data_IF_586308247574
#
_entry.id   IF_586308247574
#
_cell.length_a   1.000
_cell.length_b   1.000
_cell.length_c   1.000
_cell.angle_alpha   90.00
_cell.angle_beta   90.00
_cell.angle_gamma   90.00
#
_symmetry.space_group_name_H-M   'P 1'
#
loop_
_entity.id
_entity.type
_entity.pdbx_description
1 polymer ?
#
# COMPACT_ATOMS: atom_id res chain seq x y z
N UNK A 1 -25.08 2.66 16.49
CA UNK A 1 -24.07 2.43 14.72
C UNK A 1 -23.69 3.48 14.26
N UNK A 2 -22.40 3.63 14.69
CA UNK A 2 -21.48 4.61 13.87
C UNK A 2 -20.26 4.17 12.90
N UNK A 3 -20.49 4.46 11.46
CA UNK A 3 -19.86 4.17 10.55
C UNK A 3 -18.46 3.39 10.42
N UNK A 4 -18.83 2.01 10.83
CA UNK A 4 -17.53 1.25 9.92
C UNK A 4 -17.53 1.27 8.57
N UNK A 5 -16.72 2.78 7.98
CA UNK A 5 -16.76 2.62 7.02
C UNK A 5 -15.51 3.68 6.85
N UNK A 6 -14.29 3.10 7.40
CA UNK A 6 -13.08 3.89 6.32
C UNK A 6 -13.45 4.11 5.07
N UNK A 7 -13.26 5.71 4.68
CA UNK A 7 -13.86 5.73 3.45
C UNK A 7 -12.76 5.42 2.14
N UNK A 8 -13.26 4.34 1.52
CA UNK A 8 -12.59 3.42 0.43
C UNK A 8 -11.44 4.21 0.14
N UNK A 9 -11.71 5.86 -0.02
CA UNK A 9 -10.55 7.02 -0.44
C UNK A 9 -9.20 7.46 0.11
N UNK A 10 -9.57 7.05 1.63
CA UNK A 10 -8.41 6.93 2.66
C UNK A 10 -7.37 5.99 2.12
N UNK A 11 -7.59 4.73 2.07
CA UNK A 11 -6.61 3.57 2.20
C UNK A 11 -6.59 3.41 0.47
N UNK A 12 -7.02 3.92 -0.46
CA UNK A 12 -6.21 4.50 -1.90
C UNK A 12 -5.38 5.75 -1.60
N UNK A 13 -5.30 6.35 -1.31
CA UNK A 13 -4.52 7.39 -0.97
C UNK A 13 -3.13 6.77 -0.18
N UNK A 14 -3.48 6.15 1.00
CA UNK A 14 -2.34 5.48 1.42
C UNK A 14 -1.66 4.44 0.48
N UNK A 15 -2.63 3.32 0.13
CA UNK A 15 -1.86 2.76 -0.58
C UNK A 15 -0.63 3.34 -2.00
N UNK A 16 -1.54 4.67 -2.36
CA UNK A 16 -0.88 5.39 -3.82
C UNK A 16 0.61 5.89 -2.71
N UNK A 17 0.73 6.39 -0.97
CA UNK A 17 1.52 7.06 -0.99
C UNK A 17 2.61 5.88 -0.56
N UNK A 18 2.58 5.05 -0.43
CA UNK A 18 3.19 3.61 -0.31
C UNK A 18 4.36 3.77 -1.66
N UNK A 19 3.38 2.98 -2.57
CA UNK A 19 4.10 2.87 -3.89
C UNK A 19 4.67 3.86 -4.43
N UNK A 20 4.14 5.25 -4.63
CA UNK A 20 5.12 5.93 -4.43
C UNK A 20 6.46 6.20 -4.08
N UNK A 21 6.46 5.97 -2.19
CA UNK A 21 7.54 6.24 -1.79
C UNK A 21 8.53 5.49 -2.17
N UNK A 22 8.24 3.90 -2.26
CA UNK A 22 8.65 2.61 -2.43
C UNK A 22 10.11 3.12 -4.20
N UNK A 23 9.23 3.64 -5.06
CA UNK A 23 9.28 3.59 -6.38
C UNK A 23 10.93 4.93 -5.70
N UNK A 24 10.61 5.53 -5.04
CA UNK A 24 11.32 6.88 -5.06
C UNK A 24 12.47 6.74 -3.97
N UNK A 25 12.62 5.39 -3.80
CA UNK A 25 13.96 4.92 -2.57
C UNK A 25 14.97 4.81 -3.67
N UNK A 26 15.25 4.20 -4.89
CA UNK A 26 16.11 3.85 -5.26
C UNK A 26 16.54 4.60 -6.88
N UNK A 27 15.56 5.80 -6.99
CA UNK A 27 15.66 6.78 -7.43
C UNK A 27 15.36 6.16 -9.18
N UNK A 28 15.11 4.68 -9.74
CA UNK A 28 15.53 3.97 -10.67
C UNK A 28 13.68 3.32 -10.95
N UNK A 29 12.56 4.02 -11.78
CA UNK A 29 11.75 3.09 -12.14
C UNK A 29 11.68 2.52 -13.35
N UNK A 30 10.94 0.93 -12.53
CA UNK A 30 10.83 0.41 -13.26
C UNK A 30 9.35 -0.03 -14.02
N UNK A 31 9.72 -0.82 -15.26
CA UNK A 31 8.36 -1.14 -15.81
C UNK A 31 6.95 -1.29 -14.84
N UNK A 32 7.40 -2.38 -14.10
CA UNK A 32 6.43 -3.19 -13.24
C UNK A 32 6.03 -2.12 -12.27
N UNK A 33 6.70 -1.36 -11.51
CA UNK A 33 6.23 0.04 -10.81
C UNK A 33 5.51 1.07 -11.56
N UNK A 34 5.92 1.25 -12.81
CA UNK A 34 4.42 1.61 -13.44
C UNK A 34 3.54 1.40 -14.27
N UNK A 35 3.39 -0.14 -14.34
CA UNK A 35 2.36 -0.79 -14.75
C UNK A 35 1.50 -0.47 -13.14
N UNK A 36 2.21 -0.85 -12.17
CA UNK A 36 1.54 -0.80 -10.47
C UNK A 36 0.71 0.58 -10.56
N UNK A 37 1.03 2.17 -10.95
CA UNK A 37 0.84 3.23 -10.79
C UNK A 37 -0.33 3.23 -11.66
N UNK A 38 -0.49 2.78 -12.55
CA UNK A 38 -1.41 2.47 -13.56
C UNK A 38 -2.23 1.49 -13.15
N UNK A 39 -2.90 0.75 -12.45
CA UNK A 39 -2.90 -0.36 -11.63
C UNK A 39 -3.80 0.45 -10.77
N UNK A 40 -3.50 1.14 -9.85
CA UNK A 40 -3.48 2.12 -9.11
C UNK A 40 -5.12 3.57 -9.58
N UNK A 41 -4.67 3.60 -10.47
CA UNK A 41 -5.25 4.34 -11.50
C UNK A 41 -6.86 3.77 -12.09
N UNK A 42 -6.95 2.64 -12.69
CA UNK A 42 -7.86 1.95 -13.17
C UNK A 42 -8.53 1.00 -11.74
N UNK A 43 -7.98 0.90 -10.75
CA UNK A 43 -8.82 0.31 -9.96
C UNK A 43 -9.72 1.44 -8.84
N UNK A 44 -9.23 2.80 -8.60
CA UNK A 44 -9.99 3.29 -7.72
C UNK A 44 -10.31 4.66 -8.50
N UNK A 45 -10.85 4.54 -9.88
CA UNK A 45 -11.16 5.53 -10.61
C UNK A 45 -12.90 5.36 -10.06
N UNK A 46 -13.48 4.19 -9.92
CA UNK A 46 -14.50 4.61 -8.98
C UNK A 46 -14.85 5.32 -7.68
N UNK A 47 -13.91 5.58 -7.32
CA UNK A 47 -13.91 6.55 -5.99
C UNK A 47 -14.14 7.53 -6.30
N UNK A 48 -14.19 8.37 -7.68
CA UNK A 48 -13.98 9.64 -7.93
C UNK A 48 -15.52 10.38 -7.96
N UNK A 49 -16.38 9.65 -7.19
CA UNK A 49 -18.03 10.13 -7.02
C UNK A 49 -17.68 11.44 -6.16
N UNK A 50 -17.27 11.66 -5.07
CA UNK A 50 -16.72 12.76 -4.37
C UNK A 50 -15.58 13.36 -3.92
N UNK A 51 -15.83 14.44 -3.24
CA UNK A 51 -14.74 15.50 -3.43
C UNK A 51 -14.09 14.71 -1.87
N UNK A 52 -13.03 14.73 -1.02
CA UNK A 52 -11.64 15.53 -1.94
C UNK A 52 -11.09 14.31 -2.85
N UNK A 53 -11.57 13.09 -2.90
CA UNK A 53 -10.87 12.21 -3.60
C UNK A 53 -10.77 12.64 -5.16
N UNK A 54 -12.06 13.25 -5.61
CA UNK A 54 -12.09 13.06 -7.22
C UNK A 54 -10.87 14.33 -7.64
N UNK A 55 -10.63 15.49 -7.35
CA UNK A 55 -9.41 16.43 -7.56
C UNK A 55 -8.17 15.41 -6.94
N UNK A 56 -8.15 15.12 -6.15
CA UNK A 56 -7.02 14.67 -5.76
C UNK A 56 -6.46 13.36 -6.50
N UNK A 57 -6.93 12.41 -7.48
CA UNK A 57 -7.31 11.36 -8.10
C UNK A 57 -7.24 12.10 -9.77
N UNK A 58 -7.71 13.00 -9.83
CA UNK A 58 -7.80 13.93 -11.29
C UNK A 58 -6.28 14.48 -10.75
N UNK A 59 -5.28 15.01 -10.29
CA UNK A 59 -3.80 15.30 -10.11
C UNK A 59 -3.20 14.21 -10.48
N UNK A 60 -3.49 13.10 -9.79
CA UNK A 60 -2.55 11.93 -10.12
C UNK A 60 -2.51 11.28 -11.11
N UNK A 61 -4.14 11.39 -11.93
CA UNK A 61 -4.27 10.46 -13.16
C UNK A 61 -3.41 11.12 -14.23
N UNK A 62 -3.18 12.50 -14.27
CA UNK A 62 -2.82 13.33 -14.95
C UNK A 62 -1.89 12.92 -15.45
N UNK A 63 -0.24 13.00 -14.05
CA UNK A 63 0.60 12.46 -13.82
C UNK A 63 1.30 11.22 -14.69
N UNK A 64 -0.06 10.25 -14.01
CA UNK A 64 0.59 9.07 -14.67
C UNK A 64 -0.09 8.69 -16.20
N UNK A 65 -0.69 9.37 -17.05
CA UNK A 65 -1.21 9.01 -17.66
C UNK A 65 0.23 9.86 -19.08
N UNK A 66 0.91 10.36 -18.96
CA UNK A 66 2.03 11.11 -19.55
C UNK A 66 2.95 9.96 -20.55
N UNK A 67 2.68 9.00 -19.90
CA UNK A 67 3.62 8.17 -20.47
C UNK A 67 4.88 7.73 -20.19
N UNK A 68 5.73 8.96 -19.55
CA UNK A 68 6.49 8.93 -19.32
C UNK A 68 6.47 9.55 -17.47
N UNK A 69 7.26 8.64 -16.67
CA UNK A 69 7.36 8.47 -15.45
C UNK A 69 8.95 8.25 -15.07
N UNK A 70 9.55 9.69 -14.82
CA UNK A 70 10.53 9.45 -14.50
C UNK A 70 10.76 10.72 -12.93
N UNK A 71 11.85 10.87 -11.87
CA UNK A 71 12.55 11.57 -11.66
C UNK A 71 11.01 12.86 -10.97
N UNK A 72 11.46 13.59 -12.14
CA UNK A 72 10.33 14.66 -12.13
C UNK A 72 9.04 14.49 -11.61
N UNK A 73 8.43 13.41 -12.67
CA UNK A 73 7.19 12.87 -12.34
C UNK A 73 6.70 12.32 -10.95
N UNK A 74 7.94 11.42 -10.33
CA UNK A 74 7.72 11.18 -8.94
C UNK A 74 7.89 12.43 -8.19
N UNK A 75 8.67 13.55 -8.28
CA UNK A 75 8.93 14.38 -7.17
C UNK A 75 7.18 15.52 -7.28
N UNK A 76 6.85 15.58 -8.74
CA UNK A 76 5.54 15.87 -8.39
C UNK A 76 4.12 15.02 -7.91
N UNK A 77 4.30 13.84 -7.93
CA UNK A 77 3.67 12.74 -7.43
C UNK A 77 3.62 13.01 -6.08
N UNK A 78 4.86 12.68 -5.36
CA UNK A 78 5.23 13.12 -3.65
C UNK A 78 4.63 14.69 -3.54
N UNK A 79 4.89 15.49 -4.24
CA UNK A 79 4.05 16.91 -3.71
C UNK A 79 2.56 16.76 -3.73
N UNK A 80 1.59 15.88 -4.54
CA UNK A 80 0.33 15.89 -5.17
C UNK A 80 -0.22 15.24 -3.12
N UNK A 81 0.80 13.83 -2.73
CA UNK A 81 0.61 13.23 -1.65
C UNK A 81 0.48 14.46 -0.55
N UNK A 82 1.69 15.16 -0.50
CA UNK A 82 2.02 16.09 0.44
C UNK A 82 0.86 16.80 0.58
N UNK A 83 0.47 17.67 -0.24
CA UNK A 83 -0.97 18.84 -0.32
C UNK A 83 -2.08 18.08 -0.41
N UNK A 84 -2.32 17.01 -0.44
CA UNK A 84 -4.17 16.20 0.09
C UNK A 84 -3.54 15.55 1.55
N UNK A 85 -2.71 15.40 1.75
CA UNK A 85 -1.89 14.53 3.41
C UNK A 85 -3.44 14.71 4.41
N UNK A 86 -3.27 16.08 4.94
CA UNK A 86 -4.63 16.44 5.95
C UNK A 86 -5.65 15.97 5.09
N UNK A 87 -6.44 15.86 3.60
CA UNK A 87 -7.26 15.45 3.41
C UNK A 87 -7.81 13.97 3.93
N UNK A 88 -6.84 12.88 3.76
CA UNK A 88 -6.90 11.98 4.01
C UNK A 88 -6.62 11.03 5.47
N UNK A 89 -5.88 12.18 6.13
CA UNK A 89 -5.65 12.06 7.60
C UNK A 89 -6.32 11.14 8.33
N UNK A 90 -5.98 10.29 9.41
CA UNK A 90 -6.21 9.23 9.98
C UNK A 90 -6.42 9.51 11.73
N UNK A 91 -7.02 10.67 11.97
CA UNK A 91 -7.30 10.87 13.38
C UNK A 91 -6.53 9.72 14.19
N UNK A 92 -6.77 8.68 14.26
CA UNK A 92 -6.88 7.91 15.15
C UNK A 92 -5.41 6.34 14.92
N UNK A 93 -4.75 6.95 15.60
CA UNK A 93 -3.22 6.19 15.23
C UNK A 93 -3.10 4.98 15.39
N UNK A 94 -4.51 4.02 15.80
CA UNK A 94 -4.05 2.62 15.55
C UNK A 94 -4.85 2.38 14.04
N UNK A 95 -5.65 3.29 13.11
CA UNK A 95 -6.11 2.73 12.25
C UNK A 95 -5.21 3.47 11.20
N UNK A 96 -4.64 4.45 11.70
CA UNK A 96 -3.24 5.15 10.55
C UNK A 96 -1.95 4.19 10.25
N UNK A 97 -1.50 3.49 11.47
CA UNK A 97 -0.86 2.14 11.28
C UNK A 97 -1.64 1.29 10.60
N UNK A 98 -2.34 0.80 10.69
CA UNK A 98 -3.14 -0.29 9.89
C UNK A 98 -3.56 0.07 8.43
N UNK A 99 -3.40 1.39 8.40
CA UNK A 99 -3.71 1.47 6.58
C UNK A 99 -2.23 1.76 6.19
N UNK A 100 -1.08 1.65 7.20
CA UNK A 100 0.11 2.17 6.82
C UNK A 100 0.45 0.31 6.20
N UNK A 101 0.09 -0.64 7.08
CA UNK A 101 0.28 -1.81 6.61
C UNK A 101 -0.34 -2.32 5.64
N UNK A 102 -1.39 -1.74 5.21
CA UNK A 102 -1.98 -2.04 3.96
C UNK A 102 -1.27 -2.04 2.71
N UNK A 103 -0.70 -0.22 2.55
CA UNK A 103 -0.25 0.12 1.82
C UNK A 103 1.00 -0.86 1.54
N UNK A 104 1.84 -1.01 2.96
CA UNK A 104 2.96 -1.69 2.74
C UNK A 104 2.80 -3.34 1.97
N UNK A 105 1.02 -4.14 2.05
CA UNK A 105 0.65 -5.68 1.85
C UNK A 105 0.84 -5.24 0.47
N UNK A 106 0.18 -4.16 -0.38
CA UNK A 106 -0.09 -4.07 -1.70
C UNK A 106 1.56 -3.98 -2.65
N UNK A 107 2.23 -3.11 -1.93
CA UNK A 107 3.60 -3.25 -2.57
C UNK A 107 3.88 -3.83 -2.99
N UNK A 108 4.51 -4.64 -1.51
CA UNK A 108 4.67 -6.04 -1.63
C UNK A 108 3.90 -7.61 -2.66
N UNK A 109 3.22 -7.16 -3.10
CA UNK A 109 2.04 -7.54 -3.70
C UNK A 109 2.11 -7.63 -5.36
N UNK A 110 2.44 -6.10 -5.43
CA UNK A 110 2.13 -5.16 -6.67
C UNK A 110 3.24 -5.45 -7.99
N UNK A 111 4.74 -6.77 -7.73
CA UNK A 111 5.14 -7.22 -8.90
C UNK A 111 4.78 -8.61 -9.08
N UNK A 112 4.54 -9.16 -8.01
CA UNK A 112 3.10 -10.54 -8.20
C UNK A 112 4.92 -11.66 -7.34
N UNK A 113 5.91 -10.96 -7.04
CA UNK A 113 6.96 -11.78 -6.61
C UNK A 113 7.45 -11.59 -4.98
N UNK A 114 6.72 -11.76 -3.69
CA UNK A 114 7.44 -11.75 -2.85
C UNK A 114 8.59 -12.32 -2.12
N UNK A 115 10.02 -11.37 -1.83
CA UNK A 115 10.68 -12.06 -1.42
C UNK A 115 11.34 -11.73 -0.08
N UNK A 116 12.53 -12.17 0.16
CA UNK A 116 12.74 -12.12 1.82
C UNK A 116 13.17 -10.91 2.27
N UNK A 117 13.37 -9.95 1.98
CA UNK A 117 14.12 -8.78 2.03
C UNK A 117 12.46 -7.53 2.46
N UNK A 118 11.87 -7.68 1.38
CA UNK A 118 10.16 -7.02 1.56
C UNK A 118 9.86 -7.63 3.14
N UNK A 119 9.67 -9.05 3.29
CA UNK A 119 9.15 -9.57 4.32
C UNK A 119 9.94 -9.55 5.69
N UNK A 120 11.01 -9.01 5.62
CA UNK A 120 12.13 -9.08 6.52
C UNK A 120 11.75 -6.89 6.96
N UNK A 121 11.50 -6.21 5.96
CA UNK A 121 11.22 -5.03 6.17
C UNK A 121 10.16 -5.27 6.49
N UNK A 122 8.99 -5.35 6.27
CA UNK A 122 7.80 -5.47 6.80
C UNK A 122 6.95 -6.15 8.29
N UNK A 123 8.26 -7.38 8.75
CA UNK A 123 8.61 -7.75 9.61
C UNK A 123 9.17 -6.51 10.71
N UNK A 124 10.23 -6.18 10.55
CA UNK A 124 10.90 -5.24 11.12
C UNK A 124 10.18 -4.13 11.76
N UNK A 125 9.35 -3.46 10.33
CA UNK A 125 8.03 -2.55 10.77
C UNK A 125 6.81 -3.11 11.67
N UNK A 126 6.80 -4.52 11.72
CA UNK A 126 5.44 -4.96 12.79
C UNK A 126 6.46 -5.12 14.11
N UNK A 127 7.25 -5.62 14.24
CA UNK A 127 8.26 -5.71 15.30
C UNK A 127 8.17 -4.22 16.25
N UNK A 128 8.36 -3.24 15.63
CA UNK A 128 8.65 -1.39 16.15
C UNK A 128 7.01 -1.48 15.79
N UNK A 129 5.68 -1.72 15.68
CA UNK A 129 4.65 -1.96 15.97
C UNK A 129 3.90 -2.89 16.67
N UNK A 130 4.23 -3.41 17.77
CA UNK A 130 3.93 -4.56 18.83
C UNK A 130 2.40 -4.11 20.03
N UNK A 131 2.39 -2.48 19.34
CA UNK A 131 0.85 -2.39 20.17
C UNK A 131 -0.18 -2.78 19.78
N UNK A 132 0.00 -3.02 18.21
CA UNK A 132 -1.11 -3.71 17.58
C UNK A 132 -1.08 -5.75 17.31
N UNK A 133 -0.35 -5.73 17.98
CA UNK A 133 -0.26 -7.31 17.47
C UNK A 133 -1.25 -8.31 18.30
N UNK A 134 -2.53 -7.68 19.20
CA UNK A 134 -3.89 -8.40 19.17
C UNK A 134 -4.75 -7.90 18.42
N UNK A 135 -4.15 -6.61 17.64
CA UNK A 135 -5.70 -6.21 16.49
C UNK A 135 -5.43 -6.70 15.41
N UNK A 136 -6.91 -7.09 14.98
CA UNK A 136 -7.34 -7.82 13.53
C UNK A 136 -7.45 -6.84 12.53
N UNK A 137 -6.60 -6.78 11.52
CA UNK A 137 -6.11 -7.93 10.66
C UNK A 137 -4.64 -8.02 10.94
N UNK A 138 -3.74 -7.14 11.63
CA UNK A 138 -2.14 -6.71 12.05
C UNK A 138 -1.83 -8.61 12.38
N UNK A 139 -2.40 -8.79 13.33
CA UNK A 139 -2.20 -9.96 14.08
C UNK A 139 -1.97 -10.88 13.46
N UNK A 140 -2.97 -11.23 12.33
CA UNK A 140 -3.08 -12.59 11.54
C UNK A 140 -1.72 -12.66 10.83
N UNK A 141 -1.19 -11.36 9.83
CA UNK A 141 -0.16 -10.83 8.83
C UNK A 141 0.95 -10.72 10.13
N UNK A 142 0.88 -10.55 11.25
CA UNK A 142 2.31 -10.96 11.54
C UNK A 142 2.91 -12.15 12.06
N UNK A 143 1.52 -13.42 12.60
CA UNK A 143 2.26 -14.56 12.41
C UNK A 143 2.10 -15.46 10.99
N UNK A 144 1.87 -14.93 9.74
CA UNK A 144 1.80 -15.48 8.73
C UNK A 144 3.37 -15.17 8.37
N UNK A 145 3.78 -13.75 8.63
CA UNK A 145 4.81 -13.40 7.93
C UNK A 145 6.27 -13.81 8.66
N UNK A 146 6.03 -13.91 10.27
CA UNK A 146 7.06 -14.24 11.33
C UNK A 146 7.22 -16.06 11.07
N UNK A 147 6.25 -16.83 10.41
CA UNK A 147 6.31 -17.94 10.29
C UNK A 147 6.64 -18.40 9.20
N UNK A 148 6.74 -17.76 7.82
CA UNK A 148 7.57 -18.01 6.70
C UNK A 148 8.96 -17.41 7.01
N UNK A 149 9.49 -15.77 7.72
CA UNK A 149 10.72 -15.64 8.01
C UNK A 149 11.37 -17.20 8.76
N UNK A 150 10.58 -17.47 10.04
CA UNK A 150 11.47 -18.54 10.45
C UNK A 150 11.81 -19.63 9.69
N UNK A 151 10.99 -20.39 9.15
CA UNK A 151 10.67 -21.43 7.94
C UNK A 151 12.24 -21.07 6.96
N UNK A 152 12.78 -19.97 7.07
CA UNK A 152 14.12 -19.22 6.54
C UNK A 152 14.27 -19.38 5.06
N UNK A 153 13.28 -20.45 4.15
CA UNK A 153 13.38 -20.19 2.63
C UNK A 153 11.78 -19.75 2.71
N UNK A 154 11.12 -19.28 1.64
CA UNK A 154 9.93 -18.91 0.80
C UNK A 154 9.95 -19.90 -0.44
N UNK A 155 9.20 -21.04 0.55
CA UNK A 155 8.67 -22.17 -0.84
C UNK A 155 7.05 -21.74 -1.51
N UNK A 156 6.80 -22.50 -2.46
CA UNK A 156 5.48 -22.11 -3.13
C UNK A 156 4.35 -22.47 -2.25
N UNK A 157 4.33 -23.29 -1.35
CA UNK A 157 3.37 -23.27 -0.22
C UNK A 157 3.18 -21.96 0.64
N UNK A 158 4.64 -21.32 1.05
CA UNK A 158 4.58 -20.44 1.66
C UNK A 158 4.12 -19.28 0.94
N UNK A 159 4.61 -18.96 -0.39
CA UNK A 159 4.14 -18.30 -1.18
C UNK A 159 2.85 -17.75 -1.61
N UNK A 160 2.12 -19.37 -1.43
CA UNK A 160 0.69 -19.29 -1.77
C UNK A 160 0.15 -18.72 -0.34
N UNK A 161 0.26 -19.03 0.54
CA UNK A 161 -0.46 -18.83 2.15
C UNK A 161 0.05 -17.27 1.99
N UNK A 162 0.75 -16.39 2.05
CA UNK A 162 1.29 -15.14 1.86
C UNK A 162 -0.02 -14.42 1.15
N UNK A 163 0.37 -14.96 -0.06
CA UNK A 163 -0.52 -14.47 -1.51
C UNK A 163 -2.03 -14.15 -0.51
N UNK A 164 -2.83 -15.56 -0.33
CA UNK A 164 -3.88 -15.79 0.10
C UNK A 164 -4.19 -14.45 1.45
N UNK A 165 -3.06 -14.77 2.28
CA UNK A 165 -4.06 -13.84 3.29
C UNK A 165 -3.54 -12.37 3.07
N UNK A 166 -2.71 -11.69 2.30
CA UNK A 166 -2.56 -10.50 1.90
C UNK A 166 -3.80 -10.02 0.81
N UNK A 167 -4.20 -11.38 0.21
CA UNK A 167 -5.39 -10.83 -0.43
C UNK A 167 -6.65 -10.75 0.62
N UNK A 168 -6.84 -11.54 1.23
CA UNK A 168 -8.10 -11.31 2.10
C UNK A 168 -7.96 -10.09 3.03
N UNK A 169 -6.75 -9.76 3.33
CA UNK A 169 -6.21 -8.00 3.97
C UNK A 169 -7.03 -7.18 3.32
N UNK A 170 -6.42 -7.35 2.03
CA UNK A 170 -6.41 -6.15 1.07
C UNK A 170 -7.96 -6.31 0.28
N UNK A 171 -8.54 -6.97 0.84
CA UNK A 171 -9.89 -7.15 0.53
C UNK A 171 -9.95 -7.41 -1.76
N UNK A 172 -8.56 -8.15 -2.21
CA UNK A 172 -8.53 -8.67 -3.58
C UNK A 172 -9.17 -9.49 -3.81
N UNK A 173 -10.09 -9.69 -4.50
CA UNK A 173 -10.61 -10.83 -5.75
C UNK A 173 -9.55 -11.58 -5.98
#
# INVERSE_FOLDING_TARGET
MENNFLTQTQVAFHNLNGLVNSIAVDGIITTSEYEALKAWCETHQGLCSVEPFHSFFEEISAKVKTGTIGSEEIFELKEILVKHALNFEENDKTKADLHFLQGVCYGIMADGDINKYELEMLKKWMDENEHLSETYPFNEIYQVVKKVIEHGIINDEDYRYLVKYFKEFLKLE
#
